data_IF_399589342912
#
_entry.id   IF_399589342912
#
_cell.length_a   1.000
_cell.length_b   1.000
_cell.length_c   1.000
_cell.angle_alpha   90.00
_cell.angle_beta   90.00
_cell.angle_gamma   90.00
#
_symmetry.space_group_name_H-M   'P 1'
#
loop_
_entity.id
_entity.type
_entity.pdbx_description
1 polymer ?
#
# COMPACT_ATOMS: atom_id res chain seq x y z
N UNK A 1 16.15 19.14 4.98
CA UNK A 1 17.06 18.20 3.72
C UNK A 1 16.13 16.37 4.52
N UNK A 2 15.86 15.86 2.97
CA UNK A 2 15.49 14.78 2.89
C UNK A 2 16.07 13.78 2.99
N UNK A 3 16.17 12.65 4.20
CA UNK A 3 16.97 11.39 4.61
C UNK A 3 17.03 10.59 3.53
N UNK A 4 17.59 9.89 2.57
CA UNK A 4 17.34 9.25 1.39
C UNK A 4 16.97 7.81 1.98
N UNK A 5 17.28 7.33 3.43
CA UNK A 5 16.82 6.60 4.48
C UNK A 5 15.91 6.05 4.71
N UNK A 6 15.24 7.44 4.82
CA UNK A 6 14.31 7.47 5.44
C UNK A 6 12.96 6.65 5.53
N UNK A 7 12.50 6.00 6.66
CA UNK A 7 11.65 4.77 6.08
C UNK A 7 10.34 5.46 6.94
N UNK A 8 9.37 4.77 7.11
CA UNK A 8 8.08 5.19 7.65
C UNK A 8 7.34 3.59 7.70
N UNK A 9 6.70 3.57 9.07
CA UNK A 9 6.60 2.31 9.57
C UNK A 9 4.51 2.20 8.96
N UNK A 10 3.88 1.43 8.33
CA UNK A 10 2.72 1.14 8.06
C UNK A 10 2.71 -0.44 8.46
N UNK A 11 1.25 -0.56 8.84
CA UNK A 11 0.40 -1.98 8.46
C UNK A 11 0.04 -2.32 7.55
N UNK A 12 0.16 -3.52 6.54
CA UNK A 12 -0.47 -3.94 5.99
C UNK A 12 -1.23 -5.36 6.04
N UNK A 13 -2.36 -5.34 6.47
CA UNK A 13 -3.47 -6.70 6.67
C UNK A 13 -3.03 -7.42 7.91
N UNK A 14 -2.47 -5.92 8.79
CA UNK A 14 -2.41 -6.37 9.91
C UNK A 14 -0.55 -6.30 10.27
N UNK A 15 0.18 -6.15 9.46
CA UNK A 15 1.35 -6.57 9.37
C UNK A 15 2.21 -5.45 9.72
N UNK A 16 3.12 -5.26 10.76
CA UNK A 16 3.87 -3.70 10.46
C UNK A 16 5.37 -4.40 9.83
N UNK A 17 5.15 -3.27 8.47
CA UNK A 17 6.31 -3.30 7.46
C UNK A 17 6.46 -2.02 7.03
N UNK A 18 8.20 -1.81 7.25
CA UNK A 18 8.46 -0.45 6.70
C UNK A 18 8.89 -0.13 5.35
N UNK A 19 8.46 0.73 5.01
CA UNK A 19 8.71 1.38 3.46
C UNK A 19 9.54 2.57 3.70
N UNK A 20 10.03 3.14 2.05
CA UNK A 20 10.58 4.25 2.52
C UNK A 20 9.77 5.99 2.25
N UNK A 21 9.92 6.90 2.60
CA UNK A 21 9.43 8.00 2.78
C UNK A 21 8.46 7.95 1.42
N UNK A 22 7.66 8.77 1.37
CA UNK A 22 7.01 8.83 -0.25
C UNK A 22 6.53 7.35 -1.11
N UNK A 23 6.53 6.39 -0.56
CA UNK A 23 6.06 4.97 -1.15
C UNK A 23 4.42 5.22 -1.16
N UNK A 24 4.15 5.51 -2.37
CA UNK A 24 2.78 5.69 -2.88
C UNK A 24 1.99 3.69 -2.63
N UNK A 25 0.97 4.12 -2.49
CA UNK A 25 0.31 2.59 -2.34
C UNK A 25 0.49 1.84 -3.73
N UNK A 26 -0.07 2.23 -4.87
CA UNK A 26 0.48 1.77 -5.84
C UNK A 26 1.95 0.69 -5.65
N UNK A 27 2.76 1.41 -5.26
CA UNK A 27 4.30 0.95 -5.25
C UNK A 27 4.23 0.14 -4.18
N UNK A 28 3.47 0.08 -3.01
CA UNK A 28 3.59 -1.17 -2.05
C UNK A 28 2.77 -2.42 -2.54
N UNK A 29 1.27 -1.83 -3.31
CA UNK A 29 0.80 -3.28 -4.01
C UNK A 29 1.77 -3.76 -4.95
N UNK A 30 2.48 -3.36 -5.88
CA UNK A 30 3.13 -3.83 -6.48
C UNK A 30 4.55 -4.66 -6.24
N UNK A 31 4.82 -4.44 -4.75
CA UNK A 31 5.78 -5.58 -3.86
C UNK A 31 4.79 -6.41 -3.50
N UNK A 32 3.66 -6.76 -3.48
CA UNK A 32 2.80 -7.86 -2.85
C UNK A 32 2.27 -8.48 -3.88
N UNK A 33 1.65 -7.94 -4.70
CA UNK A 33 1.23 -9.13 -5.91
C UNK A 33 1.84 -8.41 -7.62
N UNK A 34 1.88 -9.72 -8.64
CA UNK A 34 2.56 -9.56 -10.03
C UNK A 34 1.47 -9.00 -10.69
N UNK A 35 0.23 -8.62 -10.27
CA UNK A 35 -1.03 -9.07 -11.11
C UNK A 35 -2.24 -8.18 -10.45
N UNK A 36 -1.96 -6.93 -10.39
CA UNK A 36 -2.46 -5.89 -9.69
C UNK A 36 -4.53 -6.06 -9.94
N UNK A 37 -5.22 -6.49 -11.26
CA UNK A 37 -6.19 -6.35 -11.32
C UNK A 37 -6.65 -7.16 -10.82
N UNK A 38 -7.66 -6.94 -10.35
CA UNK A 38 -8.88 -7.67 -8.96
C UNK A 38 -8.12 -7.58 -7.59
N UNK A 39 -7.21 -6.35 -7.46
CA UNK A 39 -6.85 -6.04 -6.46
C UNK A 39 -7.91 -4.61 -5.91
N UNK A 40 -8.40 -4.70 -4.65
CA UNK A 40 -8.95 -3.71 -3.86
C UNK A 40 -7.53 -3.06 -2.95
N UNK A 41 -7.62 -1.95 -2.36
CA UNK A 41 -6.69 -1.59 -1.50
C UNK A 41 -7.41 -0.48 -0.79
N UNK A 42 -7.53 -0.30 0.77
CA UNK A 42 -7.95 0.90 1.49
C UNK A 42 -6.83 0.84 2.68
N UNK A 43 -6.74 2.64 2.99
CA UNK A 43 -6.09 3.15 3.70
C UNK A 43 -6.67 4.02 4.96
N UNK A 44 -6.31 3.47 5.84
CA UNK A 44 -6.87 4.12 6.99
C UNK A 44 -8.68 3.70 6.77
N UNK A 45 -9.13 2.88 6.75
CA UNK A 45 -10.32 2.40 6.15
C UNK A 45 -11.31 3.10 5.29
N UNK A 46 -10.69 3.85 4.40
CA UNK A 46 -11.05 4.28 3.35
C UNK A 46 -10.76 3.37 1.88
N UNK A 47 -11.76 3.41 1.10
CA UNK A 47 -11.43 2.55 0.15
C UNK A 47 -10.31 3.47 -1.26
N UNK A 48 -9.19 3.08 -1.88
CA UNK A 48 -8.86 3.81 -2.94
C UNK A 48 -8.90 3.22 -3.94
N UNK A 49 -9.77 3.89 -4.60
CA UNK A 49 -9.59 3.39 -6.01
C UNK A 49 -8.41 3.48 -7.33
N UNK A 50 -8.56 2.54 -7.61
CA UNK A 50 -6.85 2.07 -8.38
C UNK A 50 -6.57 3.28 -9.30
N UNK A 51 -7.12 3.98 -9.53
CA UNK A 51 -6.81 5.23 -10.43
C UNK A 51 -5.77 6.05 -9.81
N UNK A 52 -6.46 6.31 -8.39
CA UNK A 52 -5.67 6.82 -7.19
C UNK A 52 -3.98 6.51 -6.34
N UNK A 53 -4.02 5.06 -6.56
CA UNK A 53 -3.01 4.53 -6.06
C UNK A 53 -1.69 5.26 -5.60
N UNK A 54 -1.38 5.35 -7.45
CA UNK A 54 -0.14 5.71 -7.37
C UNK A 54 0.02 7.81 -7.25
N UNK A 55 -0.87 7.93 -6.93
CA UNK A 55 -0.91 9.51 -6.19
C UNK A 55 -1.59 9.47 -4.60
N UNK A 56 -1.47 8.28 -4.22
CA UNK A 56 -1.82 8.40 -2.44
C UNK A 56 -0.38 7.88 -2.03
N UNK A 57 0.05 8.59 -1.15
CA UNK A 57 1.54 8.71 -0.60
C UNK A 57 1.18 7.98 0.58
N UNK A 58 1.85 7.06 1.33
CA UNK A 58 1.57 6.35 2.60
C UNK A 58 2.61 7.22 3.52
N UNK A 59 2.16 7.45 4.48
CA UNK A 59 2.42 8.34 5.96
C UNK A 59 2.64 7.01 7.00
N UNK A 60 3.60 7.42 7.86
CA UNK A 60 3.94 6.58 9.47
C UNK A 60 2.54 6.45 10.14
N UNK A 61 2.16 5.18 10.30
CA UNK A 61 1.15 4.82 11.05
C UNK A 61 -0.13 4.80 10.07
N UNK A 62 0.00 4.27 8.95
CA UNK A 62 -1.17 4.63 8.11
C UNK A 62 -1.35 3.00 8.40
N UNK A 63 -2.76 2.54 8.18
CA UNK A 63 -3.27 0.86 8.30
C UNK A 63 -3.48 0.69 6.79
N UNK A 64 -2.91 -0.24 5.58
CA UNK A 64 -2.45 -0.45 4.48
C UNK A 64 -3.49 -1.81 4.80
N UNK A 65 -4.90 -1.88 3.78
CA UNK A 65 -5.58 -3.15 3.90
C UNK A 65 -5.64 -3.83 2.47
N UNK A 66 -5.17 -4.63 1.82
CA UNK A 66 -5.29 -5.01 0.41
C UNK A 66 -5.78 -6.66 0.42
N UNK A 67 -6.93 -6.64 -0.71
CA UNK A 67 -7.58 -7.51 -0.87
C UNK A 67 -7.45 -8.12 -2.16
N UNK A 68 -6.92 -9.28 -2.24
CA UNK A 68 -6.88 -10.03 -3.43
C UNK A 68 -7.96 -10.68 -3.98
N UNK A 69 -8.08 -10.41 -5.17
CA UNK A 69 -9.59 -11.58 -5.92
C UNK A 69 -8.94 -13.36 -5.87
N UNK A 70 -9.37 -13.84 -4.74
CA UNK A 70 -9.15 -15.15 -4.97
C UNK A 70 -9.90 -15.68 -6.05
N UNK A 71 -9.03 -16.44 -7.06
CA UNK A 71 -9.66 -16.91 -7.97
C UNK A 71 -9.23 -18.67 -7.22
N UNK A 72 -10.89 -18.68 -7.22
CA UNK A 72 -11.30 -20.44 -6.69
C UNK A 72 -11.16 -21.03 -7.53
N UNK A 73 -10.26 -20.34 -8.90
CA UNK A 73 -10.17 -21.55 -9.83
C UNK A 73 -9.00 -21.94 -10.29
#
# INVERSE_FOLDING_TARGET
MSDPTATVSVSVNGDPRDVSAGTTLGALVATLTRAPSGVAAAVNESVVPRSAWDSTALAGGDRVEVLTAVQGG
#
